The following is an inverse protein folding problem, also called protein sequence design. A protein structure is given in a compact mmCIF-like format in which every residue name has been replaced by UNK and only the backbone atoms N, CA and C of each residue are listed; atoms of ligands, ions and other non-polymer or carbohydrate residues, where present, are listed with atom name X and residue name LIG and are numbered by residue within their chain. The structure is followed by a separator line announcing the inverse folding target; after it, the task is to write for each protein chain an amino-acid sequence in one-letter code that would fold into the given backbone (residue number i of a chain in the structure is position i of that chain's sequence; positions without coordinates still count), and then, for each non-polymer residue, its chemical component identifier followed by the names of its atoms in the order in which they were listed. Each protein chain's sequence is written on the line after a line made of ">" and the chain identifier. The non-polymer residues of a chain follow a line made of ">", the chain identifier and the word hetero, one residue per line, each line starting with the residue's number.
data_IF_192730340757
#
_entry.id   IF_192730340757
#
_cell.length_a   1.000
_cell.length_b   1.000
_cell.length_c   1.000
_cell.angle_alpha   90.00
_cell.angle_beta   90.00
_cell.angle_gamma   90.00
#
_symmetry.space_group_name_H-M   'P 1'
#
loop_
_entity.id
_entity.type
_entity.pdbx_description
1 polymer ?
#
# COMPACT_ATOMS: atom_id res chain seq x y z
N UNK A 1 10.24 35.60 18.23
CA UNK A 1 10.12 34.92 19.64
C UNK A 1 9.56 33.45 19.89
N UNK A 2 7.85 34.06 19.48
CA UNK A 2 7.42 32.19 19.92
C UNK A 2 7.42 31.15 18.82
N UNK A 3 7.89 31.30 17.74
CA UNK A 3 8.49 30.40 17.01
C UNK A 3 9.41 29.93 17.24
N UNK A 4 10.50 30.49 17.97
CA UNK A 4 12.04 29.81 18.39
C UNK A 4 10.91 29.20 19.72
N UNK A 5 10.44 29.24 20.44
CA UNK A 5 9.77 28.56 21.95
C UNK A 5 9.20 27.31 20.87
N UNK A 6 8.52 27.63 20.14
CA UNK A 6 7.71 26.12 19.48
C UNK A 6 8.33 25.43 18.86
N UNK A 7 9.86 26.08 18.34
CA UNK A 7 10.66 25.10 18.00
C UNK A 7 11.26 24.07 19.28
N UNK A 8 11.76 24.69 20.21
CA UNK A 8 12.07 24.11 20.94
C UNK A 8 11.29 22.71 22.04
N UNK A 9 10.06 23.16 22.14
CA UNK A 9 8.88 22.20 22.41
C UNK A 9 8.62 21.39 21.33
N UNK A 10 8.87 21.36 20.05
CA UNK A 10 8.74 20.11 19.26
C UNK A 10 9.98 19.65 19.38
N UNK A 11 11.09 19.69 19.38
CA UNK A 11 12.12 19.19 19.09
C UNK A 11 12.74 18.52 20.85
N UNK A 12 11.90 19.20 21.54
CA UNK A 12 11.95 18.55 23.22
C UNK A 12 11.00 17.48 23.26
N UNK A 13 9.67 17.44 22.40
CA UNK A 13 8.61 16.12 22.71
C UNK A 13 9.17 15.38 21.63
N UNK A 14 9.91 15.43 20.53
CA UNK A 14 10.42 14.43 19.56
C UNK A 14 11.83 13.78 20.55
N UNK A 15 12.78 14.14 21.03
CA UNK A 15 13.50 13.79 21.98
C UNK A 15 13.07 12.91 23.10
N UNK A 16 12.24 13.51 23.31
CA UNK A 16 11.23 12.56 25.05
C UNK A 16 10.41 11.51 24.14
N UNK A 17 9.82 11.33 22.96
CA UNK A 17 9.25 10.01 22.55
C UNK A 17 10.21 9.01 22.46
N UNK A 18 11.40 9.70 21.89
CA UNK A 18 12.84 8.48 21.27
C UNK A 18 13.51 7.83 22.72
N UNK A 19 13.40 9.04 23.50
CA UNK A 19 13.85 8.63 24.97
C UNK A 19 12.76 7.41 25.83
N UNK A 20 11.77 7.83 25.34
CA UNK A 20 10.72 7.07 26.66
C UNK A 20 10.35 5.60 25.69
N UNK A 21 10.41 5.95 24.90
CA UNK A 21 9.86 4.31 23.99
C UNK A 21 11.54 3.07 23.38
N UNK A 22 12.65 3.87 23.63
CA UNK A 22 13.60 3.44 23.05
C UNK A 22 14.16 1.65 23.41
N UNK A 23 13.57 1.12 23.94
CA UNK A 23 13.72 -0.23 24.50
C UNK A 23 12.49 -1.07 24.08
N UNK A 24 11.85 -1.39 25.03
CA UNK A 24 10.96 -2.38 25.13
C UNK A 24 9.78 -2.77 23.80
N UNK A 25 9.42 -1.12 23.10
CA UNK A 25 8.81 -0.82 22.01
C UNK A 25 9.21 -1.78 20.79
N UNK A 26 10.58 -1.16 20.66
CA UNK A 26 11.29 -1.77 19.23
C UNK A 26 11.59 -2.76 19.44
N UNK A 27 11.69 -3.85 20.89
CA UNK A 27 12.36 -5.50 20.69
C UNK A 27 10.90 -6.28 20.14
N UNK A 28 9.66 -5.23 20.28
CA UNK A 28 7.96 -6.26 20.58
C UNK A 28 8.13 -5.86 18.93
N UNK A 29 8.61 -4.58 18.21
CA UNK A 29 8.55 -4.77 16.98
C UNK A 29 9.43 -5.09 15.57
N UNK A 30 10.84 -5.78 16.57
CA UNK A 30 11.81 -5.82 15.89
C UNK A 30 11.64 -7.86 16.13
N UNK A 31 10.94 -8.31 17.10
CA UNK A 31 10.49 -9.33 17.15
C UNK A 31 9.36 -9.86 16.14
N UNK A 32 8.93 -9.03 16.16
CA UNK A 32 7.31 -8.97 15.16
C UNK A 32 8.08 -9.26 13.54
N UNK A 33 8.73 -8.55 13.67
CA UNK A 33 9.44 -8.37 12.12
C UNK A 33 9.95 -9.80 11.87
N UNK A 34 10.85 -9.70 12.95
CA UNK A 34 11.46 -10.81 12.30
C UNK A 34 10.91 -11.98 12.36
N UNK A 35 9.70 -12.53 13.25
CA UNK A 35 8.87 -13.18 12.83
C UNK A 35 7.77 -13.45 11.61
N UNK A 36 7.87 -12.32 10.85
CA UNK A 36 6.94 -11.91 9.57
C UNK A 36 7.92 -12.35 8.25
N UNK A 37 9.65 -11.36 8.80
CA UNK A 37 10.49 -12.09 7.59
C UNK A 37 10.84 -13.34 7.65
N UNK A 38 11.12 -14.26 9.24
CA UNK A 38 11.00 -15.33 9.22
C UNK A 38 9.99 -16.32 8.21
N UNK A 39 8.92 -16.15 8.33
CA UNK A 39 7.55 -16.90 8.08
C UNK A 39 7.38 -16.50 6.15
N UNK A 40 7.82 -15.15 6.27
CA UNK A 40 7.98 -14.96 4.83
C UNK A 40 9.37 -15.71 4.14
N UNK A 41 10.40 -15.50 4.43
CA UNK A 41 11.54 -16.35 4.28
C UNK A 41 11.45 -17.91 4.22
N UNK A 42 10.74 -18.52 4.84
CA UNK A 42 10.40 -20.17 5.05
C UNK A 42 9.80 -20.04 3.92
N UNK A 43 8.20 -19.56 3.79
CA UNK A 43 7.07 -19.49 3.07
C UNK A 43 7.56 -19.67 1.49
N UNK A 44 8.48 -18.54 0.90
CA UNK A 44 8.93 -18.09 0.02
C UNK A 44 10.17 -19.20 -0.43
N UNK A 45 11.14 -19.65 0.21
CA UNK A 45 12.09 -20.78 -0.13
C UNK A 45 11.35 -22.15 -0.20
N UNK A 46 10.23 -22.25 0.73
CA UNK A 46 9.50 -23.71 -0.38
C UNK A 46 8.69 -23.42 -0.91
N UNK A 47 8.05 -22.60 -1.28
CA UNK A 47 7.77 -21.86 -2.35
C UNK A 47 8.67 -21.91 -4.06
N UNK A 48 9.62 -21.79 -3.94
CA UNK A 48 11.12 -21.44 -4.90
C UNK A 48 11.36 -22.87 -5.28
N UNK A 49 11.26 -24.04 -4.10
CA UNK A 49 11.87 -25.20 -4.34
C UNK A 49 10.68 -25.75 -4.91
N UNK A 50 9.20 -25.87 -4.83
CA UNK A 50 8.19 -26.67 -5.14
C UNK A 50 8.07 -26.01 -6.86
N UNK A 51 8.34 -24.74 -6.78
CA UNK A 51 8.27 -23.67 -8.27
C UNK A 51 9.56 -24.44 -8.94
N UNK A 52 10.62 -24.56 -8.36
CA UNK A 52 11.50 -25.00 -9.43
C UNK A 52 11.59 -26.73 -9.52
N UNK A 53 10.76 -27.71 -8.56
CA UNK A 53 10.61 -28.45 -8.91
C UNK A 53 9.41 -29.14 -10.44
N UNK A 54 8.39 -28.20 -9.77
CA UNK A 54 7.49 -27.97 -11.12
C UNK A 54 8.11 -27.82 -12.79
N UNK A 55 9.25 -26.69 -12.42
CA UNK A 55 9.91 -26.12 -13.46
C UNK A 55 10.45 -27.34 -14.07
N UNK A 56 11.51 -27.84 -14.38
CA UNK A 56 12.56 -28.78 -13.77
C UNK A 56 11.56 -30.50 -14.14
N UNK A 57 10.67 -30.74 -13.76
CA UNK A 57 9.90 -31.83 -14.16
C UNK A 57 9.04 -31.88 -15.66
N UNK A 58 8.51 -30.28 -16.00
CA UNK A 58 7.98 -30.56 -17.41
C UNK A 58 8.19 -28.98 -18.10
N UNK A 59 9.51 -28.77 -18.30
CA UNK A 59 10.23 -27.52 -18.94
C UNK A 59 8.79 -27.02 -20.02
N UNK A 60 8.58 -27.77 -20.72
CA UNK A 60 8.24 -28.11 -22.57
C UNK A 60 6.42 -26.97 -22.11
N UNK A 61 5.82 -27.96 -20.76
CA UNK A 61 4.25 -26.90 -20.11
C UNK A 61 4.86 -25.49 -19.93
N UNK A 62 5.45 -25.28 -19.38
CA UNK A 62 6.05 -24.09 -19.26
C UNK A 62 6.34 -22.88 -20.21
N UNK A 63 7.16 -23.32 -20.95
CA UNK A 63 7.47 -22.49 -22.27
C UNK A 63 6.38 -22.45 -23.21
N UNK A 64 4.92 -23.79 -23.68
CA UNK A 64 4.44 -23.58 -24.42
C UNK A 64 2.73 -22.20 -23.08
N UNK A 65 2.87 -22.37 -21.87
CA UNK A 65 2.51 -21.39 -20.81
C UNK A 65 3.03 -19.80 -21.47
N UNK A 66 4.03 -19.75 -21.46
CA UNK A 66 4.80 -18.54 -21.58
C UNK A 66 4.60 -18.04 -23.56
N UNK A 67 3.89 -18.81 -24.39
CA UNK A 67 4.16 -18.29 -25.66
C UNK A 67 2.76 -17.95 -25.36
N UNK A 68 2.05 -18.90 -24.87
CA UNK A 68 0.40 -18.70 -25.22
C UNK A 68 -0.16 -17.41 -24.18
N UNK A 69 0.53 -17.15 -23.13
CA UNK A 69 0.54 -15.87 -22.65
C UNK A 69 0.97 -14.44 -23.01
N UNK A 70 2.37 -15.03 -23.95
CA UNK A 70 2.67 -13.53 -24.55
C UNK A 70 1.90 -13.39 -25.93
N UNK A 71 1.19 -14.79 -26.24
CA UNK A 71 0.46 -14.01 -27.67
C UNK A 71 -1.02 -13.68 -27.08
N UNK A 72 -1.54 -14.16 -25.93
CA UNK A 72 -2.94 -13.48 -25.16
C UNK A 72 -2.22 -11.76 -24.63
N UNK A 73 -1.45 -12.23 -24.37
CA UNK A 73 -1.06 -10.45 -23.37
C UNK A 73 -0.74 -9.44 -24.52
N UNK A 74 0.00 -9.75 -26.02
CA UNK A 74 -0.13 -9.09 -27.30
C UNK A 74 -0.92 -8.96 -27.96
N UNK A 75 -1.99 -10.01 -28.03
CA UNK A 75 -3.91 -9.82 -28.67
C UNK A 75 -3.92 -8.62 -27.72
N UNK A 76 -4.28 -8.83 -26.28
CA UNK A 76 -5.33 -8.09 -25.25
C UNK A 76 -4.65 -6.48 -25.44
N UNK A 77 -3.54 -6.74 -25.84
CA UNK A 77 -2.49 -4.79 -25.59
C UNK A 77 -3.07 -4.38 -27.11
N UNK A 78 -3.10 -4.95 -28.20
CA UNK A 78 -3.62 -4.21 -29.33
C UNK A 78 -5.05 -4.79 -29.58
N UNK A 79 -6.05 -5.03 -28.97
CA UNK A 79 -7.54 -4.97 -29.44
C UNK A 79 -7.58 -3.59 -27.90
N UNK A 80 -6.75 -3.80 -26.99
CA UNK A 80 -7.23 -2.57 -25.69
C UNK A 80 -6.95 -1.56 -25.99
N UNK A 81 -6.07 -0.39 -27.05
CA UNK A 81 -5.75 0.27 -27.56
C UNK A 81 -6.74 1.56 -27.13
N UNK A 82 -8.15 1.03 -27.74
CA UNK A 82 -9.35 1.57 -28.07
C UNK A 82 -10.00 1.61 -27.04
N UNK A 83 -9.47 0.81 -25.95
CA UNK A 83 -10.39 1.21 -24.17
C UNK A 83 -9.87 1.42 -23.32
N UNK A 84 -8.27 1.29 -23.19
CA UNK A 84 -6.65 1.91 -22.78
C UNK A 84 -6.62 3.40 -22.73
N UNK A 85 -7.60 4.11 -23.65
CA UNK A 85 -7.77 5.15 -23.29
C UNK A 85 -8.93 5.79 -22.26
N UNK A 86 -9.67 4.87 -21.95
CA UNK A 86 -10.52 5.33 -21.04
C UNK A 86 -9.31 4.90 -19.38
N UNK A 87 -8.40 6.95 -19.34
CA UNK A 87 -7.75 6.60 -18.44
C UNK A 87 -8.03 6.20 -17.12
N UNK A 88 -7.74 5.25 -16.09
CA UNK A 88 -8.00 4.52 -14.92
C UNK A 88 -8.55 5.66 -14.46
N UNK A 89 -9.64 6.72 -13.98
CA UNK A 89 -9.87 7.76 -13.34
C UNK A 89 -9.22 7.42 -12.25
N UNK A 90 -8.60 9.25 -12.00
CA UNK A 90 -7.57 9.10 -10.28
C UNK A 90 -8.53 8.45 -9.43
N UNK A 91 -10.05 8.75 -9.35
CA UNK A 91 -10.46 8.30 -8.38
C UNK A 91 -10.94 6.78 -8.46
N UNK A 92 -10.77 6.00 -9.49
CA UNK A 92 -10.83 4.28 -9.46
C UNK A 92 -9.88 3.73 -8.95
N UNK A 93 -8.12 4.85 -9.16
CA UNK A 93 -7.05 4.73 -8.63
C UNK A 93 -7.02 4.67 -6.84
N UNK A 94 -7.96 5.51 -6.27
CA UNK A 94 -7.72 6.24 -5.20
C UNK A 94 -8.66 4.99 -3.68
N UNK A 95 -9.44 4.43 -5.16
CA UNK A 95 -10.55 3.54 -4.27
C UNK A 95 -9.96 1.95 -4.34
N UNK A 96 -9.09 1.87 -5.38
CA UNK A 96 -8.41 0.76 -5.21
C UNK A 96 -7.44 0.70 -4.27
N UNK A 97 -6.42 1.69 -3.75
CA UNK A 97 -5.17 2.09 -2.84
C UNK A 97 -6.47 2.24 -1.70
N UNK A 98 -7.48 2.31 -1.07
CA UNK A 98 -8.19 2.98 -0.26
C UNK A 98 -8.40 1.18 0.27
N UNK A 99 -8.68 0.60 -0.44
CA UNK A 99 -9.18 -0.88 0.14
C UNK A 99 -7.60 -2.08 0.10
N UNK A 100 -6.84 -1.52 -0.53
CA UNK A 100 -5.65 -2.78 0.13
C UNK A 100 -4.44 -2.29 0.42
N UNK A 101 -4.59 -0.88 0.33
CA UNK A 101 -3.22 -0.12 0.83
C UNK A 101 -3.83 1.40 2.09
N UNK A 102 -5.24 0.96 2.47
CA UNK A 102 -5.90 2.48 2.81
C UNK A 102 -5.47 2.68 4.47
N UNK A 103 -5.36 0.94 5.25
CA UNK A 103 -4.85 1.31 6.28
C UNK A 103 -3.60 2.10 6.71
N UNK A 104 -2.93 1.60 5.46
CA UNK A 104 -1.19 2.87 5.30
C UNK A 104 -2.09 3.99 5.23
N UNK A 105 -2.79 4.71 4.64
CA UNK A 105 -3.35 6.17 4.06
C UNK A 105 -2.75 6.09 3.05
N UNK A 106 -2.15 5.23 2.52
CA UNK A 106 -1.60 5.27 0.57
C UNK A 106 -2.62 6.57 -0.25
N UNK A 107 -4.21 5.85 0.14
CA UNK A 107 -4.77 6.60 -0.58
C UNK A 107 -4.79 8.34 -0.54
N UNK A 108 -4.87 8.85 0.44
CA UNK A 108 -4.38 10.30 0.93
C UNK A 108 -3.52 10.89 0.73
N UNK A 109 -2.29 9.87 0.76
CA UNK A 109 -0.84 10.41 -0.08
C UNK A 109 -1.24 10.25 -1.35
N UNK A 110 -1.76 9.52 -2.30
CA UNK A 110 -2.14 10.02 -3.70
C UNK A 110 -2.80 10.83 -4.39
N UNK A 111 -3.88 11.47 -3.12
CA UNK A 111 -4.52 12.82 -3.26
C UNK A 111 -4.25 13.92 -2.94
N UNK A 112 -2.82 13.95 -2.70
CA UNK A 112 -1.97 14.86 -1.97
C UNK A 112 -2.37 15.31 -0.96
N UNK A 113 -2.83 14.62 -0.39
CA UNK A 113 -3.46 15.30 1.30
C UNK A 113 -2.44 14.49 2.52
N UNK A 114 -1.19 15.07 2.62
CA UNK A 114 -0.14 14.69 3.10
C UNK A 114 -0.63 14.86 4.38
N UNK A 115 -1.17 15.71 5.46
CA UNK A 115 -1.18 15.54 6.90
C UNK A 115 -1.97 14.69 6.96
N UNK A 116 -3.15 14.15 6.11
CA UNK A 116 -4.42 13.42 6.73
C UNK A 116 -3.65 12.09 5.91
N UNK A 117 -2.52 11.66 5.36
CA UNK A 117 -2.17 10.46 5.12
C UNK A 117 -1.26 10.09 6.61
N UNK A 118 -0.39 10.83 6.60
CA UNK A 118 -0.08 10.72 8.29
C UNK A 118 -0.42 10.63 9.79
N UNK A 119 -1.50 11.32 9.39
CA UNK A 119 -2.79 10.65 10.59
C UNK A 119 -2.82 9.70 10.25
N UNK A 120 -3.33 8.94 9.07
CA UNK A 120 -4.07 7.27 9.13
C UNK A 120 -2.46 6.19 9.48
N UNK A 121 -1.11 7.18 9.09
CA UNK A 121 0.06 5.91 9.61
C UNK A 121 -0.22 6.08 11.20
N UNK A 122 -0.50 7.09 11.75
CA UNK A 122 -0.32 7.12 13.34
C UNK A 122 -1.13 6.37 14.03
N UNK A 123 -2.89 6.65 13.59
CA UNK A 123 -4.13 5.64 13.79
C UNK A 123 -3.38 3.90 13.55
N UNK A 124 -2.97 4.04 12.22
CA UNK A 124 -3.04 2.48 12.05
C UNK A 124 -1.77 1.80 13.09
N UNK A 125 -0.65 2.95 13.65
CA UNK A 125 0.31 2.00 14.54
C UNK A 125 -0.35 1.89 16.49
N UNK A 126 -1.56 3.14 16.95
CA UNK A 126 -2.37 3.07 17.85
C UNK A 126 -3.45 2.29 17.44
N UNK A 127 -4.07 1.67 16.46
CA UNK A 127 -5.05 1.04 16.44
C UNK A 127 -5.49 0.35 14.73
N UNK A 128 -4.95 -0.36 14.28
CA UNK A 128 -5.02 -0.94 12.89
C UNK A 128 -6.51 -1.29 12.50
N UNK A 129 -7.49 -1.75 13.76
CA UNK A 129 -8.37 -1.90 13.08
C UNK A 129 -9.41 -0.80 12.62
N UNK A 130 -9.44 0.27 13.42
CA UNK A 130 -10.27 1.27 12.95
C UNK A 130 -9.56 2.34 11.91
N UNK A 131 -8.23 1.96 11.43
CA UNK A 131 -7.43 2.91 10.38
C UNK A 131 -7.84 1.96 9.25
N UNK A 132 -8.34 0.32 9.21
CA UNK A 132 -8.85 -0.52 8.21
C UNK A 132 -10.42 0.04 7.81
N UNK A 133 -11.05 0.38 8.96
CA UNK A 133 -12.40 0.99 8.79
C UNK A 133 -12.57 2.21 8.25
N UNK A 134 -11.36 2.60 8.60
CA UNK A 134 -11.80 4.44 8.37
C UNK A 134 -11.40 4.19 6.65
N UNK A 135 -10.55 3.75 6.34
CA UNK A 135 -10.13 2.99 4.79
C UNK A 135 -11.29 3.09 4.30
N UNK A 136 -12.07 1.81 4.47
CA UNK A 136 -13.15 1.19 3.75
C UNK A 136 -14.09 2.64 3.78
N UNK A 137 -14.22 2.93 4.89
CA UNK A 137 -15.89 4.62 4.44
C UNK A 137 -14.94 5.19 3.64
N UNK A 138 -13.83 5.29 3.51
CA UNK A 138 -13.05 5.95 2.19
C UNK A 138 -13.36 5.53 0.85
N UNK A 139 -12.89 4.59 0.80
CA UNK A 139 -13.61 3.79 -0.41
C UNK A 139 -15.01 3.99 -0.88
N UNK A 140 -15.78 3.90 -0.13
CA UNK A 140 -17.33 3.72 -0.49
C UNK A 140 -17.28 5.03 -0.61
N UNK A 141 -16.90 6.18 0.12
CA UNK A 141 -17.11 7.86 -0.53
C UNK A 141 -16.73 7.88 -1.87
N UNK A 142 -15.49 7.69 -2.13
CA UNK A 142 -14.98 7.89 -3.68
C UNK A 142 -15.79 7.07 -4.48
N UNK A 143 -16.10 5.98 -4.13
CA UNK A 143 -16.68 5.13 -5.11
C UNK A 143 -18.29 5.79 -5.13
N UNK A 144 -18.83 6.44 -3.93
CA UNK A 144 -20.43 6.84 -4.31
C UNK A 144 -19.95 8.54 -4.80
N UNK A 145 -19.13 9.22 -5.20
CA UNK A 145 -18.61 10.51 -5.81
C UNK A 145 -18.98 10.27 -7.39
N UNK A 146 -19.19 11.28 -8.29
CA UNK A 146 -18.82 11.52 -9.35
C UNK A 146 -17.38 12.07 -9.55
N UNK A 147 -17.39 11.80 -11.34
CA UNK A 147 -15.82 12.05 -11.55
C UNK A 147 -15.44 13.56 -11.56
N UNK A 148 -16.45 14.23 -11.91
CA UNK A 148 -16.55 15.80 -11.73
C UNK A 148 -16.25 16.25 -10.20
N UNK A 149 -17.28 15.94 -9.51
CA UNK A 149 -16.90 16.25 -7.81
C UNK A 149 -15.60 15.70 -7.55
N UNK A 150 -14.85 14.49 -7.46
CA UNK A 150 -13.74 14.03 -7.21
C UNK A 150 -12.63 14.83 -7.57
N UNK A 151 -12.63 15.45 -8.94
CA UNK A 151 -11.03 15.92 -9.72
C UNK A 151 -11.77 17.43 -9.36
N UNK A 152 -12.90 18.48 -8.63
CA UNK A 152 -12.93 19.49 -8.15
C UNK A 152 -12.75 19.72 -6.32
N UNK A 153 -12.61 18.09 -5.66
CA UNK A 153 -12.10 18.12 -4.45
C UNK A 153 -10.78 17.85 -3.90
N UNK A 154 -9.85 16.96 -5.14
CA UNK A 154 -8.49 16.13 -4.89
C UNK A 154 -8.07 16.65 -6.32
N UNK A 155 -6.64 16.40 -5.61
CA UNK A 155 -5.40 16.66 -7.49
C UNK A 155 -4.74 16.02 -6.70
N UNK A 156 -4.82 14.49 -7.81
CA UNK A 156 -3.70 13.83 -7.32
C UNK A 156 -2.55 14.32 -8.54
#
# INVERSE_FOLDING_TARGET
>A
MLKNILLAIVIFAVVLIALTFGEKTFNVFAEWLYELTGIAVINLQSLYISLKGYVMDDPFKIVVALIITAIICFWLFKNNSAKLNEEGTPRKIAIVLAIFLGWLGVHRFYLNQILTGLLYLIISQIFLPLAVVLSLIDAVRYYSMSEVDFQQKFKP
#
